data_IF_528636353805
#
_entry.id   IF_528636353805
#
_cell.length_a   1.000
_cell.length_b   1.000
_cell.length_c   1.000
_cell.angle_alpha   90.00
_cell.angle_beta   90.00
_cell.angle_gamma   90.00
#
_symmetry.space_group_name_H-M   'P 1'
#
loop_
_entity.id
_entity.type
_entity.pdbx_description
1 polymer ?
#
# COMPACT_ATOMS: atom_id res chain seq x y z
N UNK A 1 -11.44 40.11 -3.72
CA UNK A 1 -12.10 38.49 -4.32
C UNK A 1 -12.94 38.43 -3.11
N UNK A 2 -14.70 38.74 -3.64
CA UNK A 2 -15.58 38.97 -2.52
C UNK A 2 -16.17 37.87 -1.65
N UNK A 3 -16.63 37.49 -0.72
CA UNK A 3 -16.75 36.48 -0.06
C UNK A 3 -17.83 35.34 -0.71
N UNK A 4 -18.58 35.87 -1.64
CA UNK A 4 -19.89 34.97 -2.00
C UNK A 4 -19.13 34.39 -3.69
N UNK A 5 -18.09 34.61 -4.09
CA UNK A 5 -17.60 33.98 -5.26
C UNK A 5 -16.55 32.98 -4.45
N UNK A 6 -16.15 33.40 -3.13
CA UNK A 6 -15.42 31.58 -2.67
C UNK A 6 -16.24 31.31 -1.95
N UNK A 7 -17.32 31.13 -1.48
CA UNK A 7 -18.20 30.49 -0.60
C UNK A 7 -18.83 29.36 -2.13
N UNK A 8 -18.78 30.03 -3.13
CA UNK A 8 -19.47 29.32 -4.76
C UNK A 8 -18.52 28.54 -5.16
N UNK A 9 -17.45 28.78 -4.69
CA UNK A 9 -16.33 27.87 -5.53
C UNK A 9 -16.08 26.97 -4.30
N UNK A 10 -15.85 26.91 -3.27
CA UNK A 10 -16.11 25.75 -1.96
C UNK A 10 -17.51 25.10 -2.41
N UNK A 11 -19.00 25.31 -2.29
CA UNK A 11 -19.59 24.23 -2.80
C UNK A 11 -19.62 23.92 -3.60
N UNK A 12 -18.91 24.49 -4.90
CA UNK A 12 -18.53 23.06 -6.07
C UNK A 12 -17.41 22.09 -5.98
N UNK A 13 -16.45 22.66 -5.27
CA UNK A 13 -15.21 21.61 -4.70
C UNK A 13 -16.13 20.65 -3.68
N UNK A 14 -16.63 21.05 -2.74
CA UNK A 14 -16.82 19.95 -1.57
C UNK A 14 -18.22 19.17 -3.07
N UNK A 15 -18.94 19.22 -3.67
CA UNK A 15 -19.77 18.74 -4.23
C UNK A 15 -19.34 17.64 -5.27
N UNK A 16 -18.14 17.79 -5.85
CA UNK A 16 -17.13 17.47 -6.40
C UNK A 16 -16.63 16.76 -5.71
N UNK A 17 -15.64 16.52 -4.82
CA UNK A 17 -15.21 15.75 -3.95
C UNK A 17 -16.17 14.87 -3.41
N UNK A 18 -17.26 15.25 -2.82
CA UNK A 18 -18.51 14.10 -2.58
C UNK A 18 -18.88 13.16 -3.90
N UNK A 19 -18.91 13.19 -4.94
CA UNK A 19 -19.66 12.89 -6.00
C UNK A 19 -18.20 12.03 -6.61
N UNK A 20 -16.96 12.25 -6.50
CA UNK A 20 -15.74 11.10 -6.18
C UNK A 20 -16.09 10.04 -5.41
N UNK A 21 -16.39 10.55 -3.74
CA UNK A 21 -16.51 9.64 -2.95
C UNK A 21 -17.73 8.73 -3.55
N UNK A 22 -18.93 9.09 -3.46
CA UNK A 22 -20.03 8.24 -3.78
C UNK A 22 -19.34 7.19 -4.87
N UNK A 23 -19.36 7.89 -6.66
CA UNK A 23 -18.33 6.88 -7.50
C UNK A 23 -17.58 5.95 -7.21
N UNK A 24 -16.67 6.29 -6.29
CA UNK A 24 -16.02 5.25 -5.83
C UNK A 24 -16.35 4.20 -4.98
N UNK A 25 -17.07 4.68 -3.97
CA UNK A 25 -17.52 3.83 -3.48
C UNK A 25 -18.25 2.49 -3.79
N UNK A 26 -19.08 2.92 -5.08
CA UNK A 26 -20.27 2.34 -6.03
C UNK A 26 -19.23 1.26 -6.75
N UNK A 27 -18.12 1.98 -7.55
CA UNK A 27 -17.11 1.15 -8.34
C UNK A 27 -16.45 -0.47 -7.64
N UNK A 28 -16.25 0.72 -6.25
CA UNK A 28 -15.33 -0.83 -5.01
C UNK A 28 -16.51 -1.69 -5.10
N UNK A 29 -17.88 -1.18 -4.69
CA UNK A 29 -18.99 -2.07 -4.61
C UNK A 29 -19.86 -3.36 -5.50
N UNK A 30 -19.64 -2.57 -6.50
CA UNK A 30 -19.81 -3.22 -7.55
C UNK A 30 -18.65 -4.38 -8.35
N UNK A 31 -17.25 -4.04 -8.12
CA UNK A 31 -16.21 -5.14 -8.48
C UNK A 31 -16.28 -6.31 -7.45
N UNK A 32 -16.73 -5.77 -5.67
CA UNK A 32 -17.17 -6.82 -4.94
C UNK A 32 -17.86 -7.88 -5.15
N UNK A 33 -19.10 -7.42 -5.79
CA UNK A 33 -20.15 -8.05 -6.27
C UNK A 33 -19.72 -9.05 -7.36
N UNK A 34 -18.85 -8.74 -8.63
CA UNK A 34 -18.36 -9.02 -9.71
C UNK A 34 -17.52 -10.24 -9.39
N UNK A 35 -16.69 -10.05 -8.51
CA UNK A 35 -16.30 -10.75 -7.63
C UNK A 35 -16.32 -12.07 -7.12
N UNK A 36 -17.27 -11.74 -6.75
CA UNK A 36 -18.27 -12.94 -5.90
C UNK A 36 -19.22 -13.40 -6.97
N UNK A 37 -19.85 -13.30 -7.37
CA UNK A 37 -20.68 -13.46 -8.64
C UNK A 37 -19.90 -14.62 -9.31
N UNK A 38 -18.93 -14.26 -10.12
CA UNK A 38 -18.37 -15.04 -11.35
C UNK A 38 -17.24 -15.77 -10.14
N UNK A 39 -16.78 -15.19 -9.74
CA UNK A 39 -16.26 -16.84 -8.54
C UNK A 39 -16.79 -17.90 -8.14
N UNK A 40 -18.14 -17.50 -7.90
CA UNK A 40 -19.15 -18.56 -7.44
C UNK A 40 -19.40 -19.11 -8.44
N UNK A 41 -19.96 -18.89 -10.32
CA UNK A 41 -20.13 -19.42 -11.00
C UNK A 41 -19.22 -19.99 -11.44
N UNK A 42 -17.47 -19.77 -11.80
CA UNK A 42 -16.58 -20.41 -11.85
C UNK A 42 -16.29 -21.93 -10.95
N UNK A 43 -16.25 -21.72 -9.70
CA UNK A 43 -16.71 -22.82 -8.72
C UNK A 43 -17.52 -23.58 -9.34
N UNK A 44 -18.89 -23.49 -9.44
CA UNK A 44 -19.66 -24.50 -9.81
C UNK A 44 -19.38 -25.18 -11.56
N UNK A 45 -18.79 -24.61 -12.41
CA UNK A 45 -18.60 -24.57 -13.60
C UNK A 45 -17.51 -25.51 -13.40
N UNK A 46 -16.32 -25.03 -12.28
CA UNK A 46 -15.10 -26.17 -12.05
C UNK A 46 -15.43 -27.42 -11.57
N UNK A 47 -16.95 -27.15 -10.38
CA UNK A 47 -17.66 -28.42 -9.71
C UNK A 47 -18.05 -29.58 -10.71
N UNK A 48 -18.82 -29.04 -11.71
CA UNK A 48 -19.14 -29.96 -12.88
C UNK A 48 -18.48 -30.49 -14.29
N UNK A 49 -17.28 -29.92 -14.83
CA UNK A 49 -16.45 -30.09 -15.45
C UNK A 49 -15.26 -30.73 -15.11
N UNK A 50 -14.50 -30.37 -14.41
CA UNK A 50 -13.41 -30.72 -13.67
C UNK A 50 -12.82 -31.04 -11.83
N UNK A 51 -13.40 -32.06 -11.61
CA UNK A 51 -13.61 -31.92 -9.87
C UNK A 51 -12.17 -32.61 -9.16
N UNK A 52 -11.67 -33.31 -10.11
CA UNK A 52 -9.96 -33.57 -9.60
C UNK A 52 -9.38 -31.93 -9.38
N UNK A 53 -9.65 -31.36 -10.62
CA UNK A 53 -8.56 -30.12 -10.45
C UNK A 53 -9.38 -28.88 -10.17
N UNK A 54 -9.03 -28.13 -9.04
CA UNK A 54 -10.05 -26.95 -9.08
C UNK A 54 -9.27 -25.29 -9.30
N UNK A 55 -9.00 -25.42 -10.92
CA UNK A 55 -8.58 -24.31 -11.55
C UNK A 55 -9.20 -23.46 -11.43
N UNK A 56 -10.42 -23.04 -10.84
CA UNK A 56 -11.20 -21.85 -10.29
C UNK A 56 -10.48 -20.86 -9.21
N UNK A 57 -9.38 -21.90 -8.29
CA UNK A 57 -9.18 -21.14 -7.33
C UNK A 57 -7.93 -20.21 -8.09
N UNK A 58 -7.20 -19.89 -9.36
CA UNK A 58 -6.46 -19.39 -9.96
C UNK A 58 -6.85 -17.95 -10.47
N UNK A 59 -8.30 -17.92 -10.97
CA UNK A 59 -8.87 -16.25 -11.16
C UNK A 59 -9.43 -16.13 -9.26
N UNK A 60 -10.08 -17.16 -9.07
CA UNK A 60 -10.27 -16.49 -6.89
C UNK A 60 -9.37 -16.15 -6.66
N UNK A 61 -7.71 -16.28 -6.53
CA UNK A 61 -6.78 -16.00 -5.80
C UNK A 61 -6.04 -14.77 -6.65
N UNK A 62 -6.28 -14.67 -7.89
CA UNK A 62 -5.30 -13.59 -9.04
C UNK A 62 -6.34 -12.14 -9.01
N UNK A 63 -7.61 -12.76 -8.72
CA UNK A 63 -8.44 -11.22 -8.64
C UNK A 63 -8.70 -10.81 -6.71
N UNK A 64 -9.24 -11.82 -6.08
CA UNK A 64 -8.65 -10.79 -4.56
C UNK A 64 -7.32 -10.03 -4.86
N UNK A 65 -6.14 -10.95 -5.37
CA UNK A 65 -5.19 -9.27 -4.84
C UNK A 65 -5.74 -8.26 -5.71
N UNK A 66 -6.14 -8.03 -6.99
CA UNK A 66 -6.37 -6.68 -7.43
C UNK A 66 -7.77 -6.10 -6.74
N UNK A 67 -9.00 -6.82 -5.87
CA UNK A 67 -9.88 -6.24 -5.10
C UNK A 67 -9.36 -5.73 -3.69
N UNK A 68 -8.03 -6.41 -3.29
CA UNK A 68 -7.63 -5.71 -2.10
C UNK A 68 -6.58 -4.47 -2.43
N UNK A 69 -6.17 -4.32 -4.14
CA UNK A 69 -5.77 -2.70 -4.10
C UNK A 69 -6.47 -1.68 -4.79
N UNK A 70 -8.17 -2.23 -5.15
CA UNK A 70 -8.97 -0.96 -5.40
C UNK A 70 -9.40 -0.92 -3.47
N UNK A 71 -9.52 -1.64 -2.53
CA UNK A 71 -9.97 -1.41 -1.59
C UNK A 71 -8.52 -0.37 -0.73
N UNK A 72 -7.57 -0.91 -0.82
CA UNK A 72 -6.36 -0.12 -0.37
C UNK A 72 -6.66 1.26 -1.30
N UNK A 73 -6.60 1.48 -2.54
CA UNK A 73 -6.56 2.87 -2.89
C UNK A 73 -8.08 3.78 -2.64
N UNK A 74 -9.54 2.99 -1.91
CA UNK A 74 -10.30 3.80 -1.39
C UNK A 74 -10.31 4.03 0.36
N UNK A 75 -9.58 3.50 0.42
CA UNK A 75 -9.51 3.91 2.24
C UNK A 75 -8.00 4.65 2.11
N UNK A 76 -7.30 4.70 1.45
CA UNK A 76 -6.05 5.73 1.26
C UNK A 76 -7.02 7.45 0.81
N UNK A 77 -8.13 7.47 -0.04
CA UNK A 77 -8.79 8.32 -0.53
C UNK A 77 -9.54 9.30 0.18
N UNK A 78 -10.22 8.08 1.29
CA UNK A 78 -11.08 8.38 2.56
C UNK A 78 -10.32 9.42 3.43
N UNK A 79 -9.11 8.57 3.61
CA UNK A 79 -8.22 9.03 4.49
C UNK A 79 -7.62 10.46 4.40
N UNK A 80 -7.63 10.76 2.83
CA UNK A 80 -7.34 11.71 2.96
C UNK A 80 -5.52 11.59 2.46
N UNK A 81 -5.19 10.69 2.27
CA UNK A 81 -3.67 10.53 2.44
C UNK A 81 -3.46 10.69 0.92
N UNK A 82 -2.78 12.08 0.98
CA UNK A 82 -2.27 12.48 -0.61
C UNK A 82 -1.09 12.87 -0.58
N UNK A 83 -0.05 12.61 0.26
CA UNK A 83 1.17 12.91 0.53
C UNK A 83 1.74 11.44 -0.50
N UNK A 84 2.58 11.77 -1.84
CA UNK A 84 2.91 11.06 -2.52
C UNK A 84 3.72 9.62 -2.06
N UNK A 85 4.59 10.36 -0.91
CA UNK A 85 5.71 9.33 -0.64
C UNK A 85 5.18 8.17 0.20
N UNK A 86 4.19 8.17 1.15
CA UNK A 86 3.42 7.68 1.97
C UNK A 86 2.45 7.00 1.22
N UNK A 87 1.69 7.38 0.17
CA UNK A 87 1.10 6.65 -0.83
C UNK A 87 1.90 5.25 -1.32
N UNK A 88 2.97 5.88 -2.21
CA UNK A 88 3.85 5.10 -2.68
C UNK A 88 4.61 3.62 -1.87
N UNK A 89 4.70 3.62 -0.52
CA UNK A 89 4.77 3.12 0.19
C UNK A 89 3.89 2.26 0.33
N UNK A 90 2.86 2.43 1.00
CA UNK A 90 1.98 1.46 1.30
C UNK A 90 1.70 0.71 -0.15
N UNK A 91 1.52 1.18 -0.79
CA UNK A 91 1.58 0.16 -2.34
C UNK A 91 2.40 -0.97 -2.34
N UNK A 92 3.85 -0.45 -2.05
CA UNK A 92 4.73 -1.24 -2.71
C UNK A 92 4.65 -2.23 -1.31
N UNK A 93 4.17 -1.84 -0.11
CA UNK A 93 4.10 -2.92 0.97
C UNK A 93 3.38 -3.96 0.48
N UNK A 94 1.88 -3.34 0.45
CA UNK A 94 1.25 -4.12 0.10
C UNK A 94 0.75 -4.91 -1.12
N UNK A 95 1.95 -4.83 -2.17
CA UNK A 95 1.56 -5.63 -3.54
C UNK A 95 2.80 -6.82 -3.17
N UNK A 96 3.83 -6.05 -2.35
CA UNK A 96 4.80 -7.31 -1.83
C UNK A 96 4.08 -8.11 -0.75
N UNK A 97 3.39 -8.28 0.35
CA UNK A 97 2.58 -8.83 0.61
C UNK A 97 1.35 -9.81 0.02
N UNK A 98 1.31 -8.78 -0.92
CA UNK A 98 -0.26 -9.92 -2.07
C UNK A 98 0.38 -10.63 -2.95
N UNK A 99 1.62 -10.04 -3.31
CA UNK A 99 1.74 -11.10 -4.56
C UNK A 99 2.88 -12.24 -3.87
N UNK A 100 3.67 -12.20 -2.88
CA UNK A 100 4.24 -13.34 -1.78
C UNK A 100 3.18 -14.35 -1.52
N UNK A 101 2.04 -13.92 -1.02
CA UNK A 101 0.83 -14.46 -0.92
C UNK A 101 1.01 -15.21 -1.62
N UNK A 102 0.42 -15.07 -3.10
CA UNK A 102 -0.15 -15.56 -4.64
C UNK A 102 0.86 -16.66 -4.82
N UNK A 103 2.26 -16.00 -4.56
CA UNK A 103 3.60 -17.04 -5.43
C UNK A 103 3.51 -18.51 -3.98
N UNK A 104 3.44 -17.90 -2.92
CA UNK A 104 3.04 -18.99 -1.61
C UNK A 104 2.36 -20.13 -2.41
N UNK A 105 1.16 -19.29 -3.15
CA UNK A 105 0.04 -20.20 -3.17
C UNK A 105 0.08 -21.07 -3.81
N UNK A 106 0.69 -20.40 -5.34
CA UNK A 106 1.13 -21.01 -6.59
C UNK A 106 2.36 -22.08 -6.24
N UNK A 107 3.15 -22.25 -5.58
CA UNK A 107 4.04 -22.81 -5.08
C UNK A 107 3.15 -24.08 -4.50
N UNK A 108 2.39 -23.63 -3.13
CA UNK A 108 1.65 -25.17 -2.50
C UNK A 108 0.97 -25.79 -3.33
N UNK A 109 0.36 -24.99 -4.71
CA UNK A 109 -0.93 -25.48 -5.55
C UNK A 109 -0.16 -26.20 -6.63
N UNK A 110 1.26 -25.85 -6.98
CA UNK A 110 1.37 -26.63 -8.26
C UNK A 110 2.55 -27.88 -8.09
N UNK A 111 3.22 -27.60 -6.58
CA UNK A 111 4.40 -28.37 -6.23
C UNK A 111 3.95 -30.15 -5.64
N UNK A 112 4.72 -30.99 -6.08
CA UNK A 112 4.24 -32.24 -5.76
C UNK A 112 4.37 -32.52 -4.17
N UNK A 113 3.75 -33.51 -3.54
CA UNK A 113 4.01 -33.54 -1.89
C UNK A 113 5.18 -34.29 -2.07
N UNK A 114 6.52 -33.64 -1.35
CA UNK A 114 7.89 -34.71 -1.48
C UNK A 114 9.12 -33.97 -1.93
N UNK A 115 8.82 -33.20 -2.86
CA UNK A 115 9.85 -32.05 -3.44
C UNK A 115 10.17 -31.45 -2.68
N UNK A 116 11.30 -31.24 -1.44
CA UNK A 116 11.30 -30.16 -0.40
C UNK A 116 13.25 -30.19 -0.32
N UNK A 117 13.46 -28.98 -1.46
CA UNK A 117 14.90 -28.53 -1.09
C UNK A 117 14.72 -26.75 -1.72
N UNK A 118 14.50 -25.83 -0.93
CA UNK A 118 14.21 -24.58 -1.68
C UNK A 118 13.54 -24.70 -2.92
N UNK A 119 11.85 -24.04 -2.30
CA UNK A 119 10.63 -23.92 -3.99
C UNK A 119 11.65 -22.14 -4.74
N UNK A 120 11.10 -22.52 -5.65
CA UNK A 120 11.47 -21.42 -6.42
C UNK A 120 11.21 -19.94 -5.71
N UNK A 121 10.05 -19.83 -4.96
CA UNK A 121 9.33 -19.13 -4.29
C UNK A 121 10.12 -18.11 -3.42
N UNK A 122 11.06 -18.58 -2.90
CA UNK A 122 12.16 -18.07 -1.64
C UNK A 122 13.03 -16.92 -2.74
N UNK A 123 13.75 -17.69 -3.78
CA UNK A 123 14.55 -16.96 -4.58
C UNK A 123 13.84 -16.04 -5.14
N UNK A 124 12.45 -15.32 -4.88
CA UNK A 124 11.36 -14.21 -5.81
C UNK A 124 11.53 -13.55 -4.10
N UNK A 125 10.68 -14.01 -2.89
CA UNK A 125 10.58 -13.51 -2.11
C UNK A 125 11.94 -12.75 -1.62
N UNK A 126 13.10 -13.37 -1.33
CA UNK A 126 14.12 -13.23 -0.43
C UNK A 126 14.71 -11.51 -1.21
N UNK A 127 14.94 -11.63 -2.66
CA UNK A 127 15.87 -10.38 -3.10
C UNK A 127 14.76 -9.29 -2.93
N UNK A 128 13.36 -9.28 -3.30
CA UNK A 128 12.35 -8.49 -3.03
C UNK A 128 11.99 -7.78 -1.47
N UNK A 129 12.25 -8.55 -0.55
CA UNK A 129 12.13 -8.61 0.82
C UNK A 129 13.26 -7.51 1.21
N UNK A 130 14.39 -7.76 0.51
CA UNK A 130 15.59 -6.58 0.97
C UNK A 130 15.66 -5.44 -0.18
N UNK A 131 15.01 -5.55 -0.38
CA UNK A 131 14.51 -4.44 -1.81
C UNK A 131 13.84 -3.38 -0.79
N UNK A 132 12.52 -3.77 -0.30
CA UNK A 132 12.02 -3.40 0.44
C UNK A 132 11.75 -2.55 1.83
N UNK A 133 13.00 -3.74 2.40
CA UNK A 133 13.49 -2.98 3.72
C UNK A 133 14.54 -1.93 3.49
N UNK A 134 15.23 -1.92 2.25
CA UNK A 134 16.10 -0.49 1.90
C UNK A 134 15.27 0.58 1.56
N UNK A 135 13.76 0.55 1.13
CA UNK A 135 13.18 1.50 0.74
C UNK A 135 12.52 1.64 1.51
N UNK A 136 12.11 1.05 3.13
CA UNK A 136 11.52 1.63 4.22
C UNK A 136 12.64 2.66 5.07
N UNK A 137 14.06 1.94 4.96
CA UNK A 137 15.08 2.75 5.79
C UNK A 137 15.27 3.88 4.66
N UNK A 138 15.40 4.31 3.60
CA UNK A 138 15.23 5.35 2.78
C UNK A 138 14.09 6.17 3.09
N UNK A 139 13.09 5.62 3.54
CA UNK A 139 12.23 6.57 3.49
C UNK A 139 12.15 7.05 4.93
N UNK A 140 12.65 6.29 6.55
CA UNK A 140 12.47 6.56 7.27
C UNK A 140 13.76 7.95 7.98
N UNK A 141 14.77 7.69 7.29
CA UNK A 141 16.36 8.26 7.51
C UNK A 141 16.16 9.17 6.60
N UNK A 142 16.17 8.94 4.92
CA UNK A 142 16.63 10.04 4.24
C UNK A 142 15.15 11.28 4.00
N UNK A 143 14.39 10.60 3.94
CA UNK A 143 13.13 11.65 3.27
C UNK A 143 12.77 12.52 4.32
N UNK A 144 12.64 13.73 3.83
CA UNK A 144 12.40 15.32 4.90
C UNK A 144 10.82 14.81 5.37
N UNK A 145 10.80 15.38 6.38
CA UNK A 145 9.55 15.27 7.06
C UNK A 145 8.89 16.55 6.68
N UNK A 146 7.66 16.08 6.76
CA UNK A 146 6.20 17.32 6.57
C UNK A 146 6.42 18.26 7.03
N UNK A 147 6.72 19.38 6.29
CA UNK A 147 7.16 20.76 6.56
C UNK A 147 8.66 21.27 6.38
N UNK A 148 9.48 20.36 6.38
CA UNK A 148 10.91 20.85 5.96
C UNK A 148 11.38 21.05 4.87
N UNK A 149 12.32 21.59 4.41
CA UNK A 149 12.95 22.30 3.56
C UNK A 149 13.21 21.29 2.34
N UNK A 150 13.15 20.69 1.45
CA UNK A 150 13.39 19.61 0.53
C UNK A 150 14.80 19.67 0.01
N UNK A 151 15.32 20.96 0.28
CA UNK A 151 17.16 20.99 0.25
C UNK A 151 17.54 20.54 1.66
N UNK A 152 17.49 20.02 2.77
CA UNK A 152 18.10 20.04 3.76
C UNK A 152 18.07 18.05 4.01
N UNK A 153 19.96 18.12 3.88
CA UNK A 153 20.14 16.34 4.19
C UNK A 153 19.85 15.96 5.50
N UNK A 154 19.69 15.09 5.84
CA UNK A 154 19.66 14.20 7.09
C UNK A 154 20.84 14.67 7.56
N UNK A 155 21.95 14.35 7.32
CA UNK A 155 23.36 15.21 7.84
C UNK A 155 22.95 16.76 8.69
N UNK A 156 22.59 17.59 8.19
CA UNK A 156 21.84 18.57 8.76
C UNK A 156 21.35 18.86 9.54
N UNK A 157 20.42 17.64 9.82
CA UNK A 157 19.26 17.26 10.89
C UNK A 157 19.93 17.08 12.38
N UNK A 158 21.10 16.22 11.94
CA UNK A 158 21.94 15.36 13.03
C UNK A 158 23.15 16.47 13.28
N UNK A 159 23.32 17.46 12.66
CA UNK A 159 24.18 18.61 13.13
C UNK A 159 23.43 19.38 13.74
N UNK A 160 22.75 19.55 13.74
CA UNK A 160 21.31 20.22 14.85
C UNK A 160 21.01 20.09 15.82
N UNK A 161 20.49 19.00 15.66
CA UNK A 161 20.41 18.00 17.07
C UNK A 161 21.53 18.18 18.00
N UNK A 162 22.96 17.65 17.30
CA UNK A 162 24.41 17.81 18.25
C UNK A 162 24.31 19.23 18.56
N UNK A 163 23.77 20.09 17.92
CA UNK A 163 24.50 21.52 18.25
C UNK A 163 23.27 21.95 19.36
N UNK A 164 22.38 21.60 19.24
CA UNK A 164 20.93 21.46 20.37
C UNK A 164 21.56 20.98 21.96
N UNK A 165 21.97 19.77 22.04
CA UNK A 165 22.70 19.07 22.83
C UNK A 165 23.66 19.88 23.95
N UNK A 166 24.42 20.39 22.87
CA UNK A 166 25.77 21.41 23.40
C UNK A 166 25.14 22.81 24.29
N UNK A 167 24.65 22.97 23.16
CA UNK A 167 23.55 24.55 23.95
C UNK A 167 23.24 24.02 25.15
N UNK A 168 22.51 23.34 25.34
CA UNK A 168 21.18 22.97 26.43
C UNK A 168 22.44 22.84 28.05
N UNK A 169 23.77 21.73 27.14
CA UNK A 169 24.92 21.32 27.98
C UNK A 169 25.35 22.41 28.71
N UNK A 170 25.98 23.27 27.89
CA UNK A 170 26.24 24.50 28.32
C UNK A 170 25.23 25.88 29.28
N UNK A 171 24.28 25.32 28.96
CA UNK A 171 23.41 26.32 29.45
C UNK A 171 23.19 25.73 30.89
N UNK A 172 23.17 24.62 31.35
CA UNK A 172 23.08 23.44 32.41
C UNK A 172 23.85 23.57 33.31
N UNK A 173 25.28 23.46 32.40
CA UNK A 173 26.77 23.41 33.09
C UNK A 173 27.11 24.31 33.50
N UNK A 174 26.78 25.78 33.31
CA UNK A 174 27.68 26.87 33.31
C UNK A 174 26.65 27.59 34.39
N UNK A 175 26.01 26.91 35.18
CA UNK A 175 25.81 27.48 36.39
C UNK A 175 25.97 26.65 37.40
N UNK A 176 27.16 25.83 37.57
CA UNK A 176 27.91 25.67 38.30
C UNK A 176 29.30 26.18 38.30
#
# INVERSE_FOLDING_TARGET
MTSKKLNEFSNDSLRKIAKEVIVRKFVLILHIWVYILVNLLLFAINYFTYPTYFWCLWPLTAWMMILILHILSHVLFRKGIVDLHTVFILYHLVFYVVINLFLIFTNWYTTEVGTSRMSWVWWIIAPWGILLIIHLIVFFYVVPKHGESPNRNWLDRKIDQELEKMKKKYIEGGDE
#
